data_IF_787801466150
#
_entry.id   IF_787801466150
#
_cell.length_a   1.000
_cell.length_b   1.000
_cell.length_c   1.000
_cell.angle_alpha   90.00
_cell.angle_beta   90.00
_cell.angle_gamma   90.00
#
_symmetry.space_group_name_H-M   'P 1'
#
loop_
_entity.id
_entity.type
_entity.pdbx_description
1 polymer ?
#
# COMPACT_ATOMS: atom_id res chain seq x y z
N UNK A 1 -23.11 -0.04 5.45
CA UNK A 1 -22.44 0.18 4.32
C UNK A 1 -20.62 0.24 4.71
N UNK A 2 -20.61 -0.83 4.17
CA UNK A 2 -18.90 -1.11 4.31
C UNK A 2 -18.61 -0.06 2.62
N UNK A 3 -18.16 1.38 2.39
CA UNK A 3 -17.38 1.62 1.39
C UNK A 3 -16.48 1.12 0.85
N UNK A 4 -16.90 0.53 -0.01
CA UNK A 4 -15.90 -0.17 -0.61
C UNK A 4 -14.61 0.56 -1.09
N UNK A 5 -13.52 0.14 -0.57
CA UNK A 5 -12.25 1.25 -0.91
C UNK A 5 -12.00 0.72 -2.15
N UNK A 6 -11.98 2.01 -3.27
CA UNK A 6 -12.02 1.71 -4.23
C UNK A 6 -10.10 1.86 -4.36
N UNK A 7 -9.48 0.81 -4.93
CA UNK A 7 -7.63 0.61 -4.64
C UNK A 7 -6.90 1.40 -5.71
N UNK A 8 -7.73 2.35 -6.51
CA UNK A 8 -7.12 3.80 -6.88
C UNK A 8 -6.54 3.13 -8.69
N UNK A 9 -7.03 1.83 -9.11
CA UNK A 9 -6.63 1.04 -10.43
C UNK A 9 -5.30 1.11 -9.75
N UNK A 10 -4.43 0.74 -10.48
CA UNK A 10 -2.98 -0.38 -10.94
C UNK A 10 -2.17 1.46 -10.58
N UNK A 11 -1.27 0.90 -9.64
CA UNK A 11 -0.34 2.22 -9.27
C UNK A 11 0.78 2.25 -10.46
N UNK A 12 0.79 1.99 -11.16
CA UNK A 12 1.46 2.28 -12.34
C UNK A 12 1.17 1.82 -13.29
N UNK A 13 0.12 2.81 -14.30
CA UNK A 13 -0.54 2.57 -15.35
C UNK A 13 0.21 2.18 -16.26
N UNK A 14 -0.45 0.68 -17.22
CA UNK A 14 0.23 0.49 -18.16
C UNK A 14 -0.51 0.18 -19.53
N UNK A 15 -0.27 0.43 -20.62
CA UNK A 15 -0.98 1.15 -21.77
C UNK A 15 -0.61 -0.07 -22.84
N UNK A 16 -0.69 -1.03 -22.46
CA UNK A 16 -0.25 -2.07 -23.86
C UNK A 16 -0.62 -1.59 -25.47
N UNK A 17 0.39 -1.21 -26.16
CA UNK A 17 0.45 -1.08 -27.50
C UNK A 17 -0.12 -1.97 -28.20
N UNK A 18 -0.80 -1.45 -29.44
CA UNK A 18 -1.66 -2.75 -30.53
C UNK A 18 -0.46 -3.77 -30.84
N UNK A 19 -0.21 -4.79 -30.42
CA UNK A 19 0.00 -6.27 -30.90
C UNK A 19 0.99 -6.21 -29.77
N UNK A 20 1.21 -5.79 -28.68
CA UNK A 20 1.94 -6.49 -27.27
C UNK A 20 1.43 -7.95 -26.45
N UNK A 21 2.32 -8.41 -27.02
CA UNK A 21 1.90 -9.87 -25.95
C UNK A 21 2.06 -10.21 -24.67
N UNK A 22 1.87 -8.31 -24.40
CA UNK A 22 1.84 -7.96 -22.52
C UNK A 22 0.17 -8.33 -22.55
N UNK A 23 -0.18 -8.95 -22.04
CA UNK A 23 -1.87 -9.08 -21.09
C UNK A 23 -1.40 -8.24 -20.07
N UNK A 24 -2.79 -7.59 -19.71
CA UNK A 24 -2.67 -6.60 -18.72
C UNK A 24 -2.15 -7.28 -17.52
N UNK A 25 -1.31 -7.37 -17.05
CA UNK A 25 -0.96 -8.12 -15.37
C UNK A 25 -1.45 -6.44 -14.58
N UNK A 26 -2.59 -6.72 -13.35
CA UNK A 26 -3.27 -5.79 -12.99
C UNK A 26 -2.10 -5.07 -11.79
N UNK A 27 -1.33 -5.70 -11.59
CA UNK A 27 0.38 -4.74 -11.58
C UNK A 27 -0.10 -5.12 -9.67
N UNK A 28 0.39 -4.02 -9.06
CA UNK A 28 0.19 -3.44 -7.34
C UNK A 28 -0.76 -2.30 -7.81
N UNK A 29 -1.35 -2.46 -7.15
CA UNK A 29 -2.80 -1.23 -6.63
C UNK A 29 -2.11 -0.45 -6.30
N UNK A 30 -3.02 0.79 -6.49
CA UNK A 30 -2.24 2.58 -6.20
C UNK A 30 -1.86 2.44 -4.64
N UNK A 31 -3.35 1.17 -3.82
CA UNK A 31 -3.29 1.53 -2.58
C UNK A 31 -2.00 0.63 -1.84
N UNK A 32 -1.67 0.03 -2.37
CA UNK A 32 -1.07 -0.83 -1.98
C UNK A 32 0.70 -0.26 -2.01
N UNK A 33 0.81 0.42 -3.26
CA UNK A 33 1.71 1.52 -3.05
C UNK A 33 1.64 2.42 -2.45
N UNK A 34 0.35 3.43 -2.07
CA UNK A 34 0.69 4.21 -0.92
C UNK A 34 0.94 3.43 0.56
N UNK A 35 0.35 2.83 0.63
CA UNK A 35 0.93 1.31 2.12
C UNK A 35 2.39 1.17 2.27
N UNK A 36 2.92 0.82 1.28
CA UNK A 36 4.34 0.65 1.66
C UNK A 36 5.35 1.82 1.44
N UNK A 37 4.84 3.05 0.72
CA UNK A 37 5.22 4.38 1.05
C UNK A 37 5.06 4.99 2.32
N UNK A 38 4.34 4.81 2.99
CA UNK A 38 3.63 5.27 4.45
C UNK A 38 4.42 4.19 5.47
N UNK A 39 4.70 2.79 4.71
CA UNK A 39 4.92 1.89 5.53
C UNK A 39 6.80 2.59 5.94
N UNK A 40 7.81 3.14 4.78
CA UNK A 40 8.86 3.16 4.70
C UNK A 40 9.08 4.62 5.55
N UNK A 41 8.18 5.30 5.79
CA UNK A 41 8.33 6.37 7.05
C UNK A 41 7.97 5.68 8.41
N UNK A 42 7.05 5.50 8.63
CA UNK A 42 6.98 4.73 10.05
C UNK A 42 7.79 3.71 10.15
N UNK A 43 7.90 3.26 9.71
CA UNK A 43 9.51 1.85 10.33
C UNK A 43 10.73 2.92 10.69
N UNK A 44 11.04 4.09 10.02
CA UNK A 44 12.14 5.34 10.63
C UNK A 44 11.57 5.87 11.82
N UNK A 45 10.76 6.32 12.27
CA UNK A 45 10.33 6.67 13.26
C UNK A 45 10.37 6.02 14.65
N UNK A 46 10.22 4.46 14.37
CA UNK A 46 10.41 3.33 15.71
C UNK A 46 11.86 4.02 16.61
N UNK A 47 11.58 3.85 17.24
CA UNK A 47 12.46 5.29 18.33
C UNK A 47 13.39 4.02 19.34
N UNK A 48 13.66 2.95 19.06
CA UNK A 48 15.21 2.68 19.36
C UNK A 48 14.88 1.05 20.28
N UNK A 49 13.60 1.23 20.37
CA UNK A 49 13.26 -0.09 21.19
C UNK A 49 13.30 -1.28 19.58
N UNK A 50 13.81 -2.71 19.56
CA UNK A 50 14.54 -3.36 18.81
C UNK A 50 13.16 -3.66 17.50
N UNK A 51 12.75 -3.34 16.38
CA UNK A 51 11.81 -3.41 15.44
C UNK A 51 11.43 -5.25 15.17
N UNK A 52 10.91 -5.76 14.88
CA UNK A 52 10.96 -7.00 15.08
C UNK A 52 10.38 -7.42 16.34
N UNK A 53 10.12 -7.91 17.15
CA UNK A 53 10.01 -9.02 18.31
C UNK A 53 9.50 -10.72 17.78
N UNK A 54 10.17 -10.60 16.75
CA UNK A 54 9.90 -11.80 15.87
C UNK A 54 8.89 -11.99 15.34
N UNK A 55 8.36 -13.36 14.44
CA UNK A 55 7.59 -13.31 13.36
C UNK A 55 6.33 -12.85 13.92
N UNK A 56 5.96 -13.20 15.56
CA UNK A 56 4.65 -13.17 15.68
C UNK A 56 4.22 -11.49 16.78
N UNK A 57 5.14 -10.62 16.26
CA UNK A 57 5.21 -9.40 17.02
C UNK A 57 3.91 -8.61 16.15
N UNK A 58 3.08 -8.06 17.50
CA UNK A 58 2.14 -7.40 17.04
C UNK A 58 2.42 -6.39 16.22
N UNK A 59 3.64 -5.35 16.90
CA UNK A 59 4.04 -4.36 15.88
C UNK A 59 3.77 -4.61 14.27
N UNK A 60 4.26 -5.62 13.72
CA UNK A 60 3.75 -5.65 12.04
C UNK A 60 2.52 -5.23 11.68
N UNK A 61 1.09 -6.03 12.89
CA UNK A 61 0.25 -5.67 12.29
C UNK A 61 -0.29 -4.50 12.42
N UNK A 62 0.09 -3.82 13.79
CA UNK A 62 0.00 -2.21 13.93
C UNK A 62 0.52 -1.11 12.81
N UNK A 63 1.75 -1.83 12.74
CA UNK A 63 2.53 -1.08 10.93
C UNK A 63 1.80 -1.06 9.94
N UNK A 64 1.07 -2.33 9.48
CA UNK A 64 0.73 -2.47 8.32
C UNK A 64 -0.56 -1.54 8.19
N UNK A 65 -1.28 -2.25 9.37
CA UNK A 65 -2.49 -1.24 9.88
C UNK A 65 -2.58 0.49 9.46
N UNK A 66 -1.90 0.96 10.28
CA UNK A 66 -1.44 2.89 10.07
C UNK A 66 -1.00 3.17 8.57
N UNK A 67 0.02 1.63 7.92
CA UNK A 67 0.07 2.50 6.13
C UNK A 67 -0.96 1.96 5.55
N UNK A 68 -1.85 1.06 5.88
CA UNK A 68 -3.34 0.97 4.39
C UNK A 68 -4.45 2.23 5.31
N UNK A 69 -4.04 2.66 6.46
CA UNK A 69 -5.17 3.76 6.71
C UNK A 69 -4.25 5.23 6.35
N UNK A 70 -3.27 5.52 6.09
CA UNK A 70 -2.48 6.34 5.39
C UNK A 70 -2.90 6.46 4.15
N UNK A 71 -2.74 5.17 3.69
CA UNK A 71 -2.84 4.77 1.84
C UNK A 71 -4.80 4.88 1.69
N UNK A 72 -5.35 4.50 2.25
CA UNK A 72 -7.14 5.01 2.43
C UNK A 72 -6.99 6.74 2.44
N UNK A 73 -6.46 7.50 3.23
CA UNK A 73 -6.67 8.94 3.10
C UNK A 73 -6.20 9.29 2.01
N UNK A 74 -5.05 8.40 1.78
CA UNK A 74 -4.58 9.30 0.55
C UNK A 74 -5.58 9.11 -0.80
N UNK A 75 -6.01 7.92 -0.59
CA UNK A 75 -6.99 7.55 -2.01
C UNK A 75 -8.08 8.34 -1.68
N UNK A 76 -8.78 8.79 -0.57
CA UNK A 76 -9.85 9.93 -0.48
C UNK A 76 -9.60 11.08 -0.92
N UNK A 77 -8.56 11.79 -0.78
CA UNK A 77 -7.86 13.38 -0.71
C UNK A 77 -7.66 13.29 -2.68
N UNK A 78 -7.68 12.30 -3.08
CA UNK A 78 -7.75 11.96 -4.57
C UNK A 78 -9.15 12.65 -5.65
N UNK A 79 -10.22 12.04 -4.43
CA UNK A 79 -11.98 12.71 -5.00
C UNK A 79 -12.23 10.99 -5.69
#
# INVERSE_FOLDING_TARGET
MTDEIKTGGPAFPFVPGEGSALYESEGMQLRDYFAAKAMQGIIRRWDGHGFGGGPNSPEYKELADSAYLIADAMIKARG
#
